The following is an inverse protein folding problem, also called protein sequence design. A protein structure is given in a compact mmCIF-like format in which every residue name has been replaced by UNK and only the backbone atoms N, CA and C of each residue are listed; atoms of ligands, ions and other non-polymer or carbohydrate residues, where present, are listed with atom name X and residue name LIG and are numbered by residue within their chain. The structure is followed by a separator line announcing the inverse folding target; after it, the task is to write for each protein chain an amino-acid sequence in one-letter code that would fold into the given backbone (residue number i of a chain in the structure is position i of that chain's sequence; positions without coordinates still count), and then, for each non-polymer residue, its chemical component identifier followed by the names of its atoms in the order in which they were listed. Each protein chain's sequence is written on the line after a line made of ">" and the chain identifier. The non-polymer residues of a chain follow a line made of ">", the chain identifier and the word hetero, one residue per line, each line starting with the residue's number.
data_IF_209139725056
#
_entry.id   IF_209139725056
#
_cell.length_a   1.000
_cell.length_b   1.000
_cell.length_c   1.000
_cell.angle_alpha   90.00
_cell.angle_beta   90.00
_cell.angle_gamma   90.00
#
_symmetry.space_group_name_H-M   'P 1'
#
loop_
_entity.id
_entity.type
_entity.pdbx_description
1 polymer ?
#
# COMPACT_ATOMS: atom_id res chain seq x y z
N UNK A 1 40.22 28.27 -18.73
CA UNK A 1 39.25 27.68 -19.28
C UNK A 1 38.58 26.31 -18.58
N UNK A 2 39.38 26.31 -17.28
CA UNK A 2 38.94 25.01 -16.46
C UNK A 2 37.85 25.27 -15.37
N UNK A 3 37.49 26.30 -14.93
CA UNK A 3 36.57 26.47 -13.90
C UNK A 3 34.98 26.90 -14.73
N UNK A 4 35.02 26.99 -15.51
CA UNK A 4 33.40 26.53 -16.30
C UNK A 4 33.20 25.26 -16.73
N UNK A 5 33.85 24.58 -16.63
CA UNK A 5 33.90 23.28 -16.42
C UNK A 5 33.53 22.65 -15.34
N UNK A 6 34.11 22.95 -14.22
CA UNK A 6 33.56 22.73 -13.49
C UNK A 6 32.74 23.63 -12.46
N UNK A 7 32.07 24.56 -12.96
CA UNK A 7 30.68 25.36 -13.02
C UNK A 7 29.79 24.80 -13.60
N UNK A 8 29.97 23.88 -14.68
CA UNK A 8 28.34 23.48 -15.63
C UNK A 8 28.88 21.70 -14.89
N UNK A 9 29.73 21.13 -14.39
CA UNK A 9 30.10 19.55 -13.55
C UNK A 9 28.72 19.74 -12.17
N UNK A 10 28.96 21.24 -11.82
CA UNK A 10 28.21 21.73 -10.00
C UNK A 10 26.65 21.92 -10.60
N UNK A 11 26.39 22.58 -12.06
CA UNK A 11 25.04 22.62 -12.02
C UNK A 11 24.37 21.54 -12.69
N UNK A 12 25.04 20.47 -13.32
CA UNK A 12 24.44 19.14 -13.80
C UNK A 12 24.47 18.47 -12.68
N UNK A 13 25.64 18.53 -11.36
CA UNK A 13 25.29 17.93 -10.33
C UNK A 13 24.06 18.13 -9.43
N UNK A 14 23.86 19.09 -9.55
CA UNK A 14 22.82 19.91 -8.55
C UNK A 14 21.17 19.65 -9.30
N UNK A 15 21.08 19.22 -10.29
CA UNK A 15 19.80 19.25 -11.21
C UNK A 15 19.66 17.94 -11.45
N UNK A 16 20.29 16.79 -10.70
CA UNK A 16 20.12 15.40 -10.47
C UNK A 16 19.52 15.29 -9.37
N UNK A 17 19.48 15.75 -8.62
CA UNK A 17 18.91 15.83 -6.80
C UNK A 17 17.55 15.75 -6.72
N UNK A 18 16.90 16.43 -6.92
CA UNK A 18 15.89 17.02 -6.97
C UNK A 18 14.66 15.80 -7.71
N UNK A 19 14.98 15.15 -9.11
CA UNK A 19 14.14 14.73 -9.77
C UNK A 19 14.40 13.21 -8.80
N UNK A 20 15.44 12.29 -8.83
CA UNK A 20 15.22 11.21 -7.94
C UNK A 20 14.18 11.24 -6.43
N UNK A 21 14.87 12.45 -5.61
CA UNK A 21 13.98 12.37 -4.83
C UNK A 21 12.49 12.09 -4.65
N UNK A 22 12.14 13.18 -5.84
CA UNK A 22 10.35 13.34 -5.95
C UNK A 22 10.13 11.95 -6.71
N UNK A 23 10.84 11.33 -7.65
CA UNK A 23 10.09 9.98 -8.15
C UNK A 23 10.13 9.24 -7.29
N UNK A 24 11.03 9.13 -6.06
CA UNK A 24 11.08 7.76 -5.14
C UNK A 24 9.89 8.21 -3.93
N UNK A 25 9.71 9.57 -3.54
CA UNK A 25 8.54 9.89 -2.86
C UNK A 25 7.22 9.93 -3.70
N UNK A 26 7.04 10.03 -4.51
CA UNK A 26 5.94 10.19 -5.31
C UNK A 26 5.58 8.12 -5.41
N UNK A 27 6.46 7.65 -5.94
CA UNK A 27 6.47 6.15 -5.95
C UNK A 27 5.93 5.59 -4.48
N UNK A 28 6.26 5.98 -3.53
CA UNK A 28 6.03 5.17 -2.04
C UNK A 28 4.32 5.67 -1.89
N UNK A 29 4.26 7.29 -2.04
CA UNK A 29 2.83 8.01 -1.69
C UNK A 29 1.74 7.37 -2.71
N UNK A 30 1.92 6.54 -4.13
CA UNK A 30 0.80 6.15 -4.66
C UNK A 30 0.88 4.60 -4.06
N UNK A 31 1.88 4.05 -3.95
CA UNK A 31 1.39 2.83 -3.29
C UNK A 31 0.94 2.66 -1.99
N UNK A 32 1.07 3.45 -0.96
CA UNK A 32 1.00 3.17 0.07
C UNK A 32 -0.86 4.05 0.12
N UNK A 33 -1.02 4.63 -1.02
CA UNK A 33 -2.35 4.90 -0.97
C UNK A 33 -3.79 4.01 -1.81
N UNK A 34 -2.92 3.32 -2.81
CA UNK A 34 -3.08 2.17 -3.31
C UNK A 34 -3.83 0.85 -2.42
N UNK A 35 -2.71 0.76 -1.56
CA UNK A 35 -2.73 -0.10 -0.48
C UNK A 35 -3.59 0.13 0.42
N UNK A 36 -4.16 1.64 1.34
CA UNK A 36 -5.03 1.74 1.92
C UNK A 36 -6.10 1.59 1.35
N UNK A 37 -6.49 2.22 0.10
CA UNK A 37 -8.51 2.11 -0.88
C UNK A 37 -8.41 0.51 -0.81
N UNK A 38 -7.49 -0.33 -1.06
CA UNK A 38 -7.45 -1.76 -1.07
C UNK A 38 -7.96 -2.27 -0.24
N UNK A 39 -6.95 -1.97 0.99
CA UNK A 39 -7.55 -2.51 2.49
C UNK A 39 -8.46 -1.71 3.56
N UNK A 40 -9.36 -0.48 2.98
CA UNK A 40 -10.26 -0.13 3.76
C UNK A 40 -12.01 -0.74 2.60
N UNK A 41 -11.56 -0.17 1.48
CA UNK A 41 -12.36 -1.10 0.75
C UNK A 41 -12.58 -2.58 0.91
N UNK A 42 -11.36 -3.96 0.93
CA UNK A 42 -11.54 -4.67 1.04
C UNK A 42 -12.14 -5.29 2.84
N UNK A 43 -11.78 -3.91 3.60
CA UNK A 43 -12.46 -4.42 4.84
C UNK A 43 -13.81 -4.25 5.45
N UNK A 44 -14.40 -3.02 4.44
CA UNK A 44 -15.65 -2.95 4.85
C UNK A 44 -16.54 -3.54 3.71
N UNK A 45 -16.30 -4.53 2.78
CA UNK A 45 -17.05 -5.46 1.75
C UNK A 45 -16.53 -6.70 2.63
N UNK A 46 -15.45 -6.75 3.25
CA UNK A 46 -16.22 -7.96 4.25
C UNK A 46 -16.53 -8.41 5.58
N UNK A 47 -17.09 -6.81 5.80
CA UNK A 47 -17.87 -7.24 7.17
C UNK A 47 -19.36 -6.91 6.32
N UNK A 48 -19.62 -6.61 5.69
CA UNK A 48 -20.84 -6.02 4.74
C UNK A 48 -21.63 -7.96 4.18
N UNK A 49 -20.22 -8.69 3.47
CA UNK A 49 -20.57 -10.08 3.39
C UNK A 49 -20.45 -11.02 4.47
N UNK A 50 -20.01 -10.85 5.44
CA UNK A 50 -20.02 -11.27 6.64
C UNK A 50 -21.29 -11.48 7.81
N UNK A 51 -21.70 -10.21 7.60
CA UNK A 51 -23.03 -9.45 8.20
C UNK A 51 -24.35 -10.29 7.18
N UNK A 52 -24.01 -10.21 6.11
CA UNK A 52 -25.28 -11.23 5.27
C UNK A 52 -25.31 -12.18 4.72
N UNK A 53 -23.97 -12.97 5.26
CA UNK A 53 -23.72 -14.72 5.43
C UNK A 53 -24.71 -14.38 6.52
N UNK A 54 -24.09 -14.46 7.97
CA UNK A 54 -24.69 -14.78 9.19
C UNK A 54 -26.60 -14.79 9.01
N UNK A 55 -26.87 -13.50 8.18
CA UNK A 55 -28.63 -13.14 8.18
C UNK A 55 -28.50 -14.34 7.39
N UNK A 56 -28.47 -14.70 6.19
CA UNK A 56 -28.86 -15.88 5.70
C UNK A 56 -28.59 -17.04 6.33
N UNK A 57 -27.43 -17.62 6.89
CA UNK A 57 -27.37 -18.83 7.92
C UNK A 57 -28.47 -18.57 9.09
N UNK A 58 -29.15 -17.42 10.05
CA UNK A 58 -29.89 -17.57 10.63
C UNK A 58 -31.33 -18.10 10.01
N UNK A 59 -31.40 -17.37 8.89
CA UNK A 59 -32.75 -17.31 8.14
C UNK A 59 -32.99 -19.38 8.00
N UNK A 60 -32.25 -20.12 8.42
CA UNK A 60 -32.07 -21.48 7.65
C UNK A 60 -32.30 -21.58 9.05
N UNK A 61 -31.10 -21.40 9.79
CA UNK A 61 -31.13 -22.00 11.25
C UNK A 61 -31.52 -21.37 12.44
N UNK A 62 -32.74 -20.59 12.67
CA UNK A 62 -33.19 -19.73 13.55
C UNK A 62 -32.90 -20.00 15.42
N UNK A 63 -32.87 -21.69 15.24
CA UNK A 63 -32.60 -21.84 16.67
C UNK A 63 -30.99 -21.56 17.31
N UNK A 64 -29.95 -21.13 16.68
CA UNK A 64 -28.28 -21.14 16.63
C UNK A 64 -28.36 -19.59 16.60
N UNK A 65 -28.09 -19.28 17.67
CA UNK A 65 -27.80 -17.54 17.70
C UNK A 65 -26.67 -16.99 17.42
N UNK A 66 -25.97 -17.18 15.69
CA UNK A 66 -24.75 -17.30 15.48
C UNK A 66 -24.85 -15.15 15.60
N UNK A 67 -24.19 -14.57 16.56
CA UNK A 67 -23.77 -13.10 16.30
C UNK A 67 -22.26 -12.99 16.88
N UNK A 68 -21.67 -12.67 16.08
CA UNK A 68 -19.94 -12.06 16.35
C UNK A 68 -19.52 -11.27 17.05
N UNK A 69 -18.61 -11.98 18.31
CA UNK A 69 -18.94 -10.80 19.39
C UNK A 69 -17.80 -9.51 18.68
N UNK A 70 -17.99 -8.70 19.40
CA UNK A 70 -16.99 -7.57 19.17
C UNK A 70 -15.94 -7.21 18.88
N UNK A 71 -15.47 -8.54 19.86
CA UNK A 71 -13.79 -7.94 19.30
C UNK A 71 -13.32 -9.26 18.48
N UNK A 72 -14.29 -10.17 17.79
CA UNK A 72 -13.63 -10.66 16.58
C UNK A 72 -13.98 -9.57 15.34
N UNK A 73 -14.85 -8.41 14.94
CA UNK A 73 -15.00 -7.72 14.34
C UNK A 73 -13.59 -6.33 14.68
N UNK A 74 -13.42 -6.41 15.44
CA UNK A 74 -12.19 -5.33 16.03
C UNK A 74 -11.11 -6.31 15.32
N UNK A 75 -10.51 -7.25 16.15
CA UNK A 75 -9.91 -8.05 14.99
C UNK A 75 -9.97 -8.29 13.57
N UNK A 76 -10.91 -8.36 12.84
CA UNK A 76 -10.62 -8.41 11.58
C UNK A 76 -10.95 -7.15 10.97
N UNK A 77 -10.88 -5.84 11.63
CA UNK A 77 -10.61 -4.66 10.73
C UNK A 77 -9.06 -4.44 11.23
N UNK A 78 -8.66 -4.47 12.35
CA UNK A 78 -7.46 -4.63 13.14
C UNK A 78 -6.31 -5.67 12.05
N UNK A 79 -6.80 -6.66 11.45
CA UNK A 79 -5.72 -7.93 10.89
C UNK A 79 -6.06 -6.98 9.70
N UNK A 80 -7.01 -6.47 8.84
CA UNK A 80 -7.43 -5.61 7.14
C UNK A 80 -6.15 -4.53 7.32
N UNK A 81 -6.35 -3.49 8.53
CA UNK A 81 -5.50 -2.55 8.21
C UNK A 81 -3.89 -2.93 8.40
N UNK A 82 -3.45 -4.12 9.42
CA UNK A 82 -2.48 -4.18 9.51
C UNK A 82 -1.72 -4.62 7.92
N UNK A 83 -2.54 -5.64 7.66
CA UNK A 83 -2.04 -6.26 6.11
C UNK A 83 -1.75 -5.32 5.05
N UNK A 84 -2.70 -4.71 5.01
CA UNK A 84 -3.02 -3.70 3.85
C UNK A 84 -2.24 -2.33 4.04
N UNK A 85 -1.48 -2.36 4.92
CA UNK A 85 -0.47 -1.11 5.61
C UNK A 85 0.81 -1.98 5.35
N UNK A 86 0.99 -2.83 6.20
CA UNK A 86 2.12 -3.56 6.03
C UNK A 86 2.51 -4.24 4.44
N UNK A 87 1.43 -4.35 3.60
CA UNK A 87 1.66 -4.88 2.32
C UNK A 87 1.52 -3.57 0.76
N UNK A 88 1.24 -2.70 1.60
CA UNK A 88 1.34 -1.86 1.15
C UNK A 88 2.53 -0.93 0.97
N UNK A 89 3.81 -0.51 2.34
CA UNK A 89 4.80 0.04 2.39
C UNK A 89 6.09 -0.86 2.21
N UNK A 90 5.43 -2.25 2.23
CA UNK A 90 7.30 -3.03 2.23
C UNK A 90 7.22 -3.06 0.84
N UNK A 91 6.54 -3.48 -0.38
CA UNK A 91 7.01 -3.32 -1.39
C UNK A 91 7.34 -2.13 -2.10
N UNK A 92 6.26 -1.15 -1.81
CA UNK A 92 6.53 0.21 -2.05
C UNK A 92 8.14 0.89 -1.84
N UNK A 93 8.64 0.46 -0.42
CA UNK A 93 9.99 0.80 -0.65
C UNK A 93 10.69 -0.30 -1.15
N UNK A 94 10.28 -1.46 -1.47
CA UNK A 94 10.92 -2.06 -2.18
C UNK A 94 11.67 -1.78 -4.15
N UNK A 95 10.54 -0.93 -4.71
CA UNK A 95 10.43 -0.62 -5.61
C UNK A 95 11.70 0.62 -5.64
N UNK A 96 11.51 1.23 -4.74
CA UNK A 96 12.19 2.67 -5.02
C UNK A 96 14.07 2.12 -4.67
N UNK A 97 14.27 1.16 -4.15
CA UNK A 97 15.45 0.59 -3.82
C UNK A 97 15.85 0.16 -5.25
N UNK A 98 15.30 -0.54 -6.30
CA UNK A 98 15.35 -1.13 -7.59
C UNK A 98 16.14 -0.22 -8.29
N UNK A 99 17.31 -0.82 -8.90
CA UNK A 99 18.21 -0.02 -9.99
C UNK A 99 17.35 0.27 -10.82
N UNK A 100 17.06 0.99 -11.95
CA UNK A 100 16.08 1.33 -12.40
C UNK A 100 16.38 0.25 -14.09
N UNK A 101 17.40 0.80 -14.49
CA UNK A 101 18.42 -0.23 -15.39
C UNK A 101 18.10 -1.91 -15.39
N UNK A 102 18.43 -2.41 -13.80
CA UNK A 102 18.56 -3.65 -13.93
C UNK A 102 16.94 -4.19 -13.61
N UNK A 103 15.65 -3.24 -13.33
CA UNK A 103 14.59 -3.32 -13.55
C UNK A 103 14.32 -3.88 -14.69
N UNK A 104 14.40 -2.89 -15.75
CA UNK A 104 14.15 -2.91 -17.16
C UNK A 104 14.67 -4.10 -17.64
N UNK A 105 16.35 -4.58 -17.38
CA UNK A 105 16.84 -5.55 -17.74
C UNK A 105 16.51 -6.99 -17.48
N UNK A 106 15.66 -6.92 -16.50
CA UNK A 106 14.93 -8.56 -15.75
C UNK A 106 13.59 -8.77 -17.22
N UNK A 107 14.26 -9.60 -17.54
CA UNK A 107 13.11 -10.29 -18.79
C UNK A 107 13.13 -11.37 -18.45
#
# INVERSE_FOLDING_TARGET
>A
MENLELFRFALGALTGHRLRSTLSALGVAIGVTEAVLLATGGGVAGLALGAGAIRAFVGIYPSFPASPPAWAVASALGLSLAVGVGFGVWPARRATRLDPVAALAKR
#
